data_IF_239271616119
#
_entry.id   IF_239271616119
#
_cell.length_a   1.000
_cell.length_b   1.000
_cell.length_c   1.000
_cell.angle_alpha   90.00
_cell.angle_beta   90.00
_cell.angle_gamma   90.00
#
_symmetry.space_group_name_H-M   'P 1'
#
loop_
_entity.id
_entity.type
_entity.pdbx_description
1 polymer ?
#
# COMPACT_ATOMS: atom_id res chain seq x y z
N UNK A 1 -38.75 -11.54 -42.65
CA UNK A 1 -38.83 -10.61 -40.97
C UNK A 1 -37.68 -10.88 -40.73
N UNK A 2 -36.57 -9.29 -40.51
CA UNK A 2 -35.47 -9.37 -40.14
C UNK A 2 -35.44 -9.41 -38.82
N UNK A 3 -35.04 -10.35 -37.97
CA UNK A 3 -34.23 -10.06 -36.69
C UNK A 3 -33.20 -9.42 -36.36
N UNK A 4 -33.01 -7.80 -36.12
CA UNK A 4 -31.66 -7.41 -36.20
C UNK A 4 -31.67 -7.71 -34.78
N UNK A 5 -30.22 -7.76 -34.58
CA UNK A 5 -29.74 -8.31 -33.26
C UNK A 5 -29.54 -6.96 -32.55
N UNK A 6 -30.74 -6.57 -31.52
CA UNK A 6 -30.85 -5.64 -30.40
C UNK A 6 -29.14 -5.67 -29.89
N UNK A 7 -28.33 -4.58 -30.05
CA UNK A 7 -27.03 -4.58 -29.59
C UNK A 7 -27.58 -3.43 -28.54
N UNK A 8 -27.38 -4.07 -27.16
CA UNK A 8 -28.10 -2.90 -25.94
C UNK A 8 -26.58 -2.39 -25.90
N UNK A 9 -26.48 -0.87 -25.50
CA UNK A 9 -25.38 0.62 -25.41
C UNK A 9 -24.75 0.55 -23.91
N UNK A 10 -26.14 -0.49 -23.10
CA UNK A 10 -25.84 0.25 -21.52
C UNK A 10 -25.83 -1.20 -20.35
N UNK A 11 -25.04 -2.28 -21.19
CA UNK A 11 -24.52 -3.43 -20.62
C UNK A 11 -23.19 -3.03 -19.68
N UNK A 12 -23.35 -1.98 -18.43
CA UNK A 12 -22.57 -1.96 -16.95
C UNK A 12 -23.15 -3.68 -16.55
N UNK A 13 -22.32 -4.58 -16.93
CA UNK A 13 -22.18 -5.84 -16.32
C UNK A 13 -22.14 -5.53 -14.63
N UNK A 14 -23.07 -5.55 -14.26
CA UNK A 14 -23.55 -5.59 -12.75
C UNK A 14 -23.03 -7.33 -12.66
N UNK A 15 -21.43 -7.60 -12.99
CA UNK A 15 -21.43 -8.87 -12.22
C UNK A 15 -21.16 -8.59 -10.68
N UNK A 16 -21.87 -9.69 -9.75
CA UNK A 16 -21.51 -9.18 -8.59
C UNK A 16 -19.85 -9.38 -7.87
N UNK A 17 -19.49 -8.52 -6.98
CA UNK A 17 -18.19 -8.29 -7.13
C UNK A 17 -17.65 -9.15 -6.14
N UNK A 18 -17.71 -10.27 -6.85
CA UNK A 18 -16.55 -11.85 -6.01
C UNK A 18 -15.41 -11.44 -5.54
N UNK A 19 -14.99 -11.28 -4.16
CA UNK A 19 -13.76 -10.66 -3.70
C UNK A 19 -12.51 -11.66 -4.41
N UNK A 20 -12.97 -12.85 -5.16
CA UNK A 20 -11.64 -13.53 -6.14
C UNK A 20 -11.08 -12.62 -6.75
N UNK A 21 -12.04 -11.45 -7.26
CA UNK A 21 -11.43 -10.40 -8.46
C UNK A 21 -10.08 -9.59 -8.10
N UNK A 22 -10.03 -9.46 -6.75
CA UNK A 22 -9.44 -8.49 -5.63
C UNK A 22 -8.51 -9.39 -4.90
N UNK A 23 -8.27 -10.52 -4.91
CA UNK A 23 -7.67 -11.65 -4.61
C UNK A 23 -6.24 -11.45 -4.40
N UNK A 24 -5.68 -11.04 -5.67
CA UNK A 24 -3.97 -10.79 -5.83
C UNK A 24 -3.78 -9.32 -5.27
N UNK A 25 -5.11 -8.31 -5.26
CA UNK A 25 -4.80 -7.03 -4.16
C UNK A 25 -4.31 -7.51 -2.67
N UNK A 26 -5.62 -8.15 -2.14
CA UNK A 26 -5.44 -8.23 -1.01
C UNK A 26 -3.88 -9.23 -0.61
N UNK A 27 -3.50 -10.28 -1.17
CA UNK A 27 -2.02 -11.02 -1.25
C UNK A 27 -1.47 -10.00 -0.99
N UNK A 28 -1.46 -8.98 -2.23
CA UNK A 28 -0.35 -8.24 -2.16
C UNK A 28 -0.45 -6.74 -1.02
N UNK A 29 -1.28 -6.64 -0.53
CA UNK A 29 -1.31 -6.10 0.34
C UNK A 29 -1.00 -6.51 2.23
N UNK A 30 -1.36 -8.19 2.22
CA UNK A 30 -0.96 -9.07 3.43
C UNK A 30 0.39 -8.70 3.24
N UNK A 31 1.08 -8.94 1.86
CA UNK A 31 2.43 -9.56 1.75
C UNK A 31 3.46 -8.28 2.58
N UNK A 32 2.70 -6.56 1.56
CA UNK A 32 3.13 -5.87 1.83
C UNK A 32 3.12 -5.00 3.78
N UNK A 33 2.00 -5.72 4.57
CA UNK A 33 2.35 -5.31 5.77
C UNK A 33 3.03 -6.43 6.69
N UNK A 34 3.32 -7.94 6.13
CA UNK A 34 4.12 -8.88 6.71
C UNK A 34 5.98 -8.08 5.77
N UNK A 35 5.62 -7.93 5.10
CA UNK A 35 7.36 -7.32 4.56
C UNK A 35 8.15 -5.94 5.74
N UNK A 36 6.45 -5.08 6.19
CA UNK A 36 7.07 -4.25 7.19
C UNK A 36 7.31 -4.79 8.39
N UNK A 37 6.84 -5.62 8.93
CA UNK A 37 6.96 -6.10 10.59
C UNK A 37 8.52 -6.80 10.15
N UNK A 38 8.41 -7.42 9.07
CA UNK A 38 9.92 -8.48 8.97
C UNK A 38 10.97 -7.25 9.21
N UNK A 39 10.95 -6.23 7.98
CA UNK A 39 11.56 -4.98 8.12
C UNK A 39 11.86 -4.22 9.63
N UNK A 40 10.86 -4.19 9.97
CA UNK A 40 10.79 -3.75 11.62
C UNK A 40 11.59 -4.47 12.94
N UNK A 41 11.28 -5.78 12.82
CA UNK A 41 11.41 -6.63 13.89
C UNK A 41 13.34 -6.85 13.50
N UNK A 42 13.74 -6.83 12.03
CA UNK A 42 14.83 -6.74 11.61
C UNK A 42 16.04 -6.06 11.38
N UNK A 43 15.19 -4.49 11.87
CA UNK A 43 16.39 -3.32 11.46
C UNK A 43 16.98 -2.66 12.79
N UNK A 44 18.32 -2.72 13.11
CA UNK A 44 18.75 -1.79 13.73
C UNK A 44 18.51 -0.44 13.99
N UNK A 45 17.54 -0.07 15.29
CA UNK A 45 17.68 1.20 15.73
C UNK A 45 18.90 1.92 16.32
N UNK A 46 19.18 2.96 16.09
CA UNK A 46 20.79 3.31 16.76
C UNK A 46 20.12 4.31 18.34
N UNK A 47 20.59 4.18 19.42
CA UNK A 47 20.01 3.91 20.53
C UNK A 47 20.12 6.25 21.01
N UNK A 48 20.45 6.75 19.85
CA UNK A 48 20.38 8.16 19.76
C UNK A 48 18.82 8.72 19.25
N UNK A 49 18.31 7.51 18.40
CA UNK A 49 17.12 8.09 17.74
C UNK A 49 16.41 6.56 18.00
N UNK A 50 15.96 6.04 19.59
CA UNK A 50 14.67 5.44 19.36
C UNK A 50 12.87 5.73 19.25
N UNK A 51 12.88 5.02 18.22
CA UNK A 51 11.36 5.87 18.24
C UNK A 51 10.42 5.21 19.65
N UNK A 52 9.75 6.36 20.12
CA UNK A 52 9.09 6.71 21.02
C UNK A 52 7.69 6.79 20.61
N UNK A 53 7.23 7.15 19.35
CA UNK A 53 5.99 7.53 18.75
C UNK A 53 6.11 7.25 16.79
N UNK A 54 4.99 7.83 16.73
CA UNK A 54 4.94 7.53 15.45
C UNK A 54 5.58 8.80 14.56
N UNK A 55 5.09 10.07 15.17
CA UNK A 55 6.24 10.99 14.56
C UNK A 55 7.72 10.45 14.58
N UNK A 56 8.36 9.86 16.11
CA UNK A 56 9.77 9.91 15.90
C UNK A 56 10.24 8.77 14.99
N UNK A 57 9.15 7.86 14.84
CA UNK A 57 9.61 7.01 13.50
C UNK A 57 9.75 7.31 12.59
N UNK A 58 9.01 8.42 12.25
CA UNK A 58 9.42 9.09 10.77
C UNK A 58 10.83 9.89 10.70
N UNK A 59 10.64 10.53 12.06
CA UNK A 59 12.19 11.57 12.20
C UNK A 59 13.07 10.90 12.00
N UNK A 60 13.53 9.86 13.09
CA UNK A 60 14.58 8.75 13.08
C UNK A 60 14.44 7.96 11.82
N UNK A 61 13.56 7.79 11.10
CA UNK A 61 13.66 6.77 9.97
C UNK A 61 14.97 7.43 8.81
N UNK A 62 14.92 8.50 8.28
CA UNK A 62 16.25 9.19 8.16
C UNK A 62 17.23 8.87 7.86
N UNK A 63 17.53 8.69 9.21
CA UNK A 63 19.00 8.42 9.84
C UNK A 63 19.49 6.76 9.48
N UNK A 64 18.23 6.34 9.36
CA UNK A 64 18.11 4.78 9.65
C UNK A 64 19.51 4.15 8.28
N UNK A 65 19.64 4.92 7.37
CA UNK A 65 20.74 4.09 6.16
C UNK A 65 22.21 4.77 6.91
N UNK A 66 22.29 5.98 7.62
CA UNK A 66 23.43 6.66 7.53
C UNK A 66 24.69 6.03 8.70
N UNK A 67 24.17 5.11 9.70
CA UNK A 67 24.74 4.69 10.74
C UNK A 67 25.62 3.44 10.17
N UNK A 68 25.85 2.49 9.24
CA UNK A 68 26.44 1.46 8.70
C UNK A 68 25.05 0.69 8.46
N UNK A 69 23.64 1.47 8.23
CA UNK A 69 22.75 0.74 7.52
C UNK A 69 22.89 -0.17 6.62
N UNK A 70 22.32 -1.33 6.77
CA UNK A 70 22.00 -2.57 5.55
C UNK A 70 21.21 -2.37 4.94
N UNK A 71 20.77 -3.04 3.76
CA UNK A 71 19.89 -3.06 3.07
C UNK A 71 18.33 -3.39 3.42
N UNK A 72 18.56 -3.76 4.75
CA UNK A 72 17.27 -3.50 5.75
C UNK A 72 16.83 -2.76 6.14
N UNK A 73 17.72 -1.59 6.88
CA UNK A 73 17.44 -0.06 7.38
C UNK A 73 17.09 0.61 6.36
N UNK A 74 17.90 0.43 5.02
CA UNK A 74 17.31 0.98 3.49
C UNK A 74 15.68 1.23 3.43
N UNK A 75 15.86 -0.61 3.16
CA UNK A 75 14.32 -0.85 2.71
C UNK A 75 12.71 -0.72 3.65
N UNK A 76 13.54 -0.26 4.80
CA UNK A 76 12.33 -0.14 6.23
C UNK A 76 12.35 1.05 6.00
N UNK A 77 12.93 2.09 5.48
CA UNK A 77 13.19 3.46 5.15
C UNK A 77 12.00 3.59 4.06
N UNK A 78 12.32 2.94 2.91
CA UNK A 78 11.48 3.12 1.84
C UNK A 78 10.35 2.67 2.21
N UNK A 79 9.69 1.59 2.87
CA UNK A 79 8.51 1.06 3.41
C UNK A 79 7.93 2.08 4.56
N UNK A 80 8.25 2.62 5.17
CA UNK A 80 7.93 3.34 5.69
C UNK A 80 7.61 4.65 5.17
N UNK A 81 8.10 5.71 4.09
CA UNK A 81 8.01 6.44 3.46
C UNK A 81 7.25 6.27 1.83
N UNK A 82 6.80 4.65 1.67
CA UNK A 82 5.72 4.52 0.24
C UNK A 82 4.40 4.15 1.11
N UNK A 83 4.32 3.73 2.31
CA UNK A 83 3.03 3.59 2.89
C UNK A 83 1.95 4.63 3.35
N UNK A 84 2.32 5.67 4.05
CA UNK A 84 2.00 7.07 3.76
C UNK A 84 1.21 7.44 1.80
N UNK A 85 2.42 7.29 1.27
CA UNK A 85 1.92 7.72 -0.41
C UNK A 85 0.65 6.80 -0.90
N UNK A 86 0.88 5.22 -0.31
CA UNK A 86 -0.02 4.27 -0.95
C UNK A 86 -1.39 4.57 -0.34
N UNK A 87 -1.43 5.09 1.12
CA UNK A 87 -2.30 5.07 1.77
C UNK A 87 -3.52 6.62 1.02
N UNK A 88 -2.38 7.22 0.66
CA UNK A 88 -3.04 8.28 0.11
C UNK A 88 -3.74 8.05 -1.15
N UNK A 89 -3.29 7.84 -2.23
CA UNK A 89 -3.24 7.00 -3.73
C UNK A 89 -4.45 6.57 -3.20
N UNK A 90 -4.74 5.39 -2.25
CA UNK A 90 -5.78 4.89 -1.99
C UNK A 90 -7.12 6.00 -1.58
N UNK A 91 -7.05 6.85 -0.99
CA UNK A 91 -8.24 7.47 -0.39
C UNK A 91 -8.30 8.22 -1.71
N UNK A 92 -7.49 9.04 -2.94
CA UNK A 92 -7.66 9.17 -4.00
C UNK A 92 -8.66 9.04 -4.68
N UNK A 93 -8.16 7.67 -5.26
CA UNK A 93 -9.13 6.51 -5.40
C UNK A 93 -10.77 6.16 -5.42
N UNK A 94 -10.61 6.20 -4.08
CA UNK A 94 -12.20 6.11 -3.51
C UNK A 94 -13.22 7.42 -3.58
N UNK A 95 -11.68 8.46 -3.21
CA UNK A 95 -12.91 9.63 -3.63
C UNK A 95 -13.36 10.27 -4.88
N UNK A 96 -12.73 9.54 -6.01
CA UNK A 96 -12.63 9.92 -7.48
C UNK A 96 -14.02 9.24 -8.00
N UNK A 97 -13.86 8.53 -7.46
CA UNK A 97 -15.16 7.34 -7.70
C UNK A 97 -16.24 7.70 -7.46
N UNK A 98 -16.37 8.38 -6.21
CA UNK A 98 -17.49 9.09 -5.22
C UNK A 98 -18.42 10.30 -6.13
N UNK A 99 -17.54 10.96 -7.03
CA UNK A 99 -18.01 12.30 -8.04
C UNK A 99 -18.18 11.56 -9.26
N UNK A 100 -18.45 10.43 -9.79
CA UNK A 100 -18.51 9.86 -11.42
C UNK A 100 -19.91 9.32 -11.41
#
# INVERSE_FOLDING_TARGET
>A
MSHGSKRFPTHHGYGEIKVSRYLVLYVAQVAWLVLGAYLWFGAYWPSTCQPHGLIDTYMCSIRLPEDGGGWREAALLTWLWSTPLLIALEISRRFSKEER
#
